data_IF_366062488177
#
_entry.id   IF_366062488177
#
_cell.length_a   1.000
_cell.length_b   1.000
_cell.length_c   1.000
_cell.angle_alpha   90.00
_cell.angle_beta   90.00
_cell.angle_gamma   90.00
#
_symmetry.space_group_name_H-M   'P 1'
#
loop_
_entity.id
_entity.type
_entity.pdbx_description
1 polymer ?
#
# COMPACT_ATOMS: atom_id res chain seq x y z
N UNK A 1 0.07 -14.05 -14.34
CA UNK A 1 -1.26 -13.16 -14.43
C UNK A 1 -0.33 -11.62 -14.71
N UNK A 2 -1.12 -10.89 -15.50
CA UNK A 2 -0.84 -9.45 -15.72
C UNK A 2 -1.42 -8.55 -14.93
N UNK A 3 -0.82 -7.78 -14.22
CA UNK A 3 -1.49 -6.78 -13.15
C UNK A 3 -1.91 -5.31 -13.86
N UNK A 4 -3.04 -4.67 -13.55
CA UNK A 4 -3.36 -3.51 -14.09
C UNK A 4 -2.11 -2.47 -13.76
N UNK A 5 -0.60 -2.94 -12.91
CA UNK A 5 -0.10 -2.08 -12.68
C UNK A 5 0.91 -2.24 -14.02
N UNK A 6 0.77 -3.00 -14.82
CA UNK A 6 1.81 -3.67 -15.66
C UNK A 6 1.66 -2.22 -16.81
N UNK A 7 0.15 -1.78 -16.96
CA UNK A 7 -0.04 -0.79 -18.05
C UNK A 7 0.47 0.58 -16.79
N UNK A 8 1.13 1.22 -16.33
CA UNK A 8 1.39 1.86 -16.13
C UNK A 8 2.74 2.91 -16.81
N UNK A 9 3.27 4.08 -16.85
CA UNK A 9 4.59 4.76 -17.21
C UNK A 9 5.93 3.87 -16.51
N UNK A 10 6.62 4.01 -17.33
CA UNK A 10 7.94 3.81 -16.46
C UNK A 10 8.29 4.51 -15.24
N UNK A 11 7.66 5.79 -15.17
CA UNK A 11 7.85 6.92 -14.21
C UNK A 11 7.39 6.35 -12.75
N UNK A 12 6.04 5.97 -13.15
CA UNK A 12 4.74 5.60 -11.77
C UNK A 12 5.15 4.17 -11.54
N UNK A 13 5.98 2.97 -12.71
CA UNK A 13 6.10 1.54 -11.86
C UNK A 13 7.61 2.13 -11.38
N UNK A 14 8.54 2.85 -11.33
CA UNK A 14 9.37 3.35 -10.32
C UNK A 14 8.50 3.93 -9.00
N UNK A 15 7.69 4.18 -9.09
CA UNK A 15 6.93 5.32 -7.59
C UNK A 15 6.43 4.15 -6.97
N UNK A 16 5.66 3.25 -7.50
CA UNK A 16 4.89 2.22 -7.29
C UNK A 16 6.35 1.08 -6.52
N UNK A 17 7.22 0.92 -7.18
CA UNK A 17 8.67 0.35 -6.49
C UNK A 17 9.04 0.74 -5.31
N UNK A 18 9.58 2.02 -5.37
CA UNK A 18 9.33 2.80 -3.99
C UNK A 18 9.12 2.49 -3.03
N UNK A 19 7.36 2.74 -3.38
CA UNK A 19 6.48 2.66 -2.01
C UNK A 19 6.43 1.28 -1.57
N UNK A 20 6.52 0.42 -2.86
CA UNK A 20 6.25 -1.36 -2.41
C UNK A 20 7.36 -1.44 -0.92
N UNK A 21 8.60 -1.29 -1.87
CA UNK A 21 10.10 -1.50 -0.74
C UNK A 21 9.97 -0.86 0.50
N UNK A 22 9.95 0.52 0.73
CA UNK A 22 9.72 1.32 2.11
C UNK A 22 8.30 0.41 2.56
N UNK A 23 7.38 -0.12 2.32
CA UNK A 23 6.27 -0.70 3.13
C UNK A 23 7.20 -2.18 3.00
N UNK A 24 7.24 -2.79 2.82
CA UNK A 24 8.20 -3.99 2.94
C UNK A 24 9.27 -3.65 4.26
N UNK A 25 10.07 -2.82 4.29
CA UNK A 25 11.20 -2.53 5.20
C UNK A 25 10.36 -1.40 6.11
N UNK A 26 9.13 -1.82 6.81
CA UNK A 26 8.39 -1.30 8.38
C UNK A 26 8.71 -2.43 9.08
N UNK A 27 8.37 -3.52 8.39
CA UNK A 27 8.23 -4.55 9.45
C UNK A 27 8.62 -6.18 8.87
N UNK A 28 9.42 -6.76 9.23
CA UNK A 28 10.04 -8.13 8.63
C UNK A 28 8.81 -9.26 8.46
N UNK A 29 7.72 -9.39 8.96
CA UNK A 29 6.84 -10.10 9.05
C UNK A 29 5.55 -9.55 7.81
N UNK A 30 5.76 -8.87 7.47
CA UNK A 30 5.19 -7.91 6.48
C UNK A 30 4.76 -8.96 5.11
N UNK A 31 3.71 -9.56 4.94
CA UNK A 31 3.46 -10.13 3.50
C UNK A 31 3.41 -9.24 2.24
N UNK A 32 3.13 -9.13 1.02
CA UNK A 32 3.05 -8.51 0.00
C UNK A 32 2.30 -9.32 -0.80
N UNK A 33 0.94 -9.24 -1.43
CA UNK A 33 0.23 -10.19 -2.10
C UNK A 33 -0.23 -9.59 -3.67
N UNK A 34 0.60 -9.64 -4.37
CA UNK A 34 0.41 -9.04 -5.66
C UNK A 34 -1.03 -9.91 -6.47
N UNK A 35 -2.24 -9.01 -6.64
CA UNK A 35 -3.14 -9.36 -7.66
C UNK A 35 -3.73 -8.84 -8.73
N UNK A 36 -4.16 -9.28 -9.41
CA UNK A 36 -4.96 -8.26 -10.57
C UNK A 36 -5.19 -6.84 -10.72
N UNK A 37 -5.51 -6.90 -9.87
CA UNK A 37 -6.37 -4.91 -9.03
C UNK A 37 -5.72 -4.57 -8.32
N UNK A 38 -5.01 -4.84 -7.09
CA UNK A 38 -4.60 -4.68 -5.72
C UNK A 38 -3.29 -5.21 -5.78
N UNK A 39 -2.03 -4.38 -4.96
CA UNK A 39 -1.46 -4.95 -4.31
C UNK A 39 -1.70 -4.75 -2.20
N UNK A 40 -1.97 -6.23 -1.63
CA UNK A 40 -2.81 -6.27 -0.28
C UNK A 40 -1.54 -6.28 0.65
N UNK A 41 -1.28 -5.56 1.33
CA UNK A 41 -0.35 -5.77 2.63
C UNK A 41 -0.65 -6.61 3.55
N UNK A 42 -0.41 -7.54 4.15
CA UNK A 42 -0.68 -8.51 5.64
C UNK A 42 0.68 -8.48 6.52
N UNK A 43 0.09 -8.92 7.85
CA UNK A 43 1.00 -8.88 8.67
C UNK A 43 0.92 -10.82 8.80
N UNK A 44 2.22 -11.58 8.78
CA UNK A 44 1.76 -12.79 8.57
C UNK A 44 1.65 -13.55 9.78
N UNK A 45 1.92 -13.31 11.34
CA UNK A 45 1.59 -13.42 12.44
C UNK A 45 -0.05 -13.42 12.60
N UNK A 46 -0.76 -12.58 12.05
CA UNK A 46 -2.13 -12.25 12.28
C UNK A 46 -2.77 -12.51 11.39
N UNK A 47 -2.57 -12.72 9.85
CA UNK A 47 -3.20 -13.28 8.68
C UNK A 47 -3.96 -12.05 8.31
N UNK A 48 -3.88 -10.95 9.35
CA UNK A 48 -4.56 -9.88 8.71
C UNK A 48 -4.11 -8.49 8.01
N UNK A 49 -5.26 -8.39 6.66
CA UNK A 49 -4.55 -7.06 6.09
C UNK A 49 -4.94 -5.73 6.32
N UNK A 50 -3.87 -4.80 6.10
CA UNK A 50 -3.40 -3.77 6.70
C UNK A 50 -3.52 -1.98 6.24
N UNK A 51 -3.22 -2.84 5.15
CA UNK A 51 -3.05 -1.57 3.29
C UNK A 51 -3.43 -2.45 2.40
N UNK A 52 -3.57 -1.94 1.28
CA UNK A 52 -3.89 -2.07 -0.41
C UNK A 52 -3.52 -1.29 -0.82
N UNK A 53 -2.59 -1.22 -1.96
CA UNK A 53 -2.44 -0.41 -3.09
C UNK A 53 -3.10 -0.65 -4.34
N UNK A 54 -3.97 0.33 -4.67
CA UNK A 54 -4.99 0.30 -6.17
C UNK A 54 -4.55 1.17 -7.26
N UNK A 55 -5.20 0.75 -8.11
CA UNK A 55 -5.30 2.16 -9.49
C UNK A 55 -6.57 2.70 -9.26
N UNK A 56 -6.49 4.52 -9.30
CA UNK A 56 -7.72 4.70 -9.22
C UNK A 56 -7.25 5.92 -10.53
N UNK A 57 -8.30 5.04 -11.76
CA UNK A 57 -7.66 5.42 -13.28
C UNK A 57 -6.21 5.46 -13.12
N UNK A 58 -5.44 6.35 -13.50
CA UNK A 58 -4.20 5.83 -13.57
C UNK A 58 -2.89 6.80 -12.41
N UNK A 59 -3.88 7.03 -11.74
CA UNK A 59 -3.00 7.56 -9.86
C UNK A 59 -3.09 6.11 -9.25
N UNK A 60 -1.83 5.88 -8.82
CA UNK A 60 -1.30 4.71 -7.77
C UNK A 60 -2.04 5.29 -5.83
N UNK A 61 -2.85 4.43 -5.78
CA UNK A 61 -3.92 4.81 -4.42
C UNK A 61 -3.50 3.80 -3.22
N UNK A 62 -3.06 5.04 -2.41
CA UNK A 62 -2.54 3.94 -0.81
C UNK A 62 -3.99 3.75 0.00
N UNK A 63 -4.63 2.47 0.27
CA UNK A 63 -5.81 2.50 1.02
C UNK A 63 -5.08 1.79 2.84
N UNK A 64 -5.60 2.54 3.30
CA UNK A 64 -5.28 1.74 4.58
C UNK A 64 -6.18 0.84 4.73
N UNK A 65 -6.26 -0.35 5.37
CA UNK A 65 -7.42 -0.91 6.15
C UNK A 65 -7.64 -1.00 7.37
N UNK A 66 -9.40 -0.15 7.44
CA UNK A 66 -9.22 -0.23 8.82
C UNK A 66 -10.92 -1.14 9.03
N UNK A 67 -11.06 -1.32 9.94
CA UNK A 67 -12.48 -1.59 10.11
C UNK A 67 -13.57 -0.97 10.88
N UNK A 68 -13.05 0.44 11.41
CA UNK A 68 -13.49 1.75 11.67
C UNK A 68 -14.08 2.28 10.08
N UNK A 69 -15.02 2.18 9.67
CA UNK A 69 -15.45 2.85 8.68
C UNK A 69 -15.51 4.28 8.78
N UNK A 70 -14.98 5.11 9.36
CA UNK A 70 -14.69 6.69 9.22
C UNK A 70 -13.09 7.22 9.33
N UNK A 71 -12.39 6.06 9.35
CA UNK A 71 -11.00 6.62 9.40
C UNK A 71 -9.85 5.78 8.35
N UNK A 72 -10.67 5.68 7.25
CA UNK A 72 -9.37 5.31 6.42
C UNK A 72 -9.02 6.58 5.35
N UNK A 73 -7.85 7.01 5.99
CA UNK A 73 -7.49 8.05 5.15
C UNK A 73 -6.67 7.86 3.87
N UNK A 74 -7.18 7.83 2.80
CA UNK A 74 -6.57 7.41 1.57
C UNK A 74 -5.69 7.99 1.17
N UNK A 75 -4.53 7.82 0.29
CA UNK A 75 -3.51 8.79 -0.66
C UNK A 75 -3.31 8.26 -1.70
N UNK A 76 -3.39 9.58 -2.19
CA UNK A 76 -2.61 9.24 -3.70
C UNK A 76 -1.22 9.63 -3.52
N UNK A 77 -0.73 8.71 -4.49
CA UNK A 77 0.67 8.96 -4.58
C UNK A 77 1.65 9.17 -5.97
N UNK A 78 1.76 10.37 -6.18
CA UNK A 78 2.19 11.13 -7.41
C UNK A 78 3.84 11.54 -7.63
N UNK A 79 4.11 11.72 -5.98
CA UNK A 79 5.62 12.72 -6.25
C UNK A 79 6.20 12.21 -4.96
N UNK A 80 7.74 12.24 -4.21
CA UNK A 80 7.92 11.85 -3.11
C UNK A 80 7.68 12.29 -1.54
N UNK A 81 7.08 13.08 -1.75
CA UNK A 81 6.04 13.41 -0.77
C UNK A 81 5.14 13.15 -0.66
N UNK A 82 4.06 12.37 -1.31
CA UNK A 82 3.14 11.53 -1.37
C UNK A 82 3.27 9.70 -0.80
N UNK A 83 4.48 9.73 -1.11
CA UNK A 83 4.90 8.71 -0.57
C UNK A 83 5.54 8.46 0.91
N UNK A 84 6.09 9.43 1.39
CA UNK A 84 5.95 9.48 2.87
C UNK A 84 4.83 9.37 3.70
N UNK A 85 3.91 10.51 2.83
CA UNK A 85 2.10 10.58 3.50
C UNK A 85 1.87 8.77 3.81
N UNK A 86 1.94 8.37 2.52
CA UNK A 86 1.49 6.96 2.78
C UNK A 86 2.27 6.13 2.81
N UNK A 87 3.47 5.91 3.40
CA UNK A 87 4.11 5.13 4.80
C UNK A 87 3.44 5.43 5.53
N UNK A 88 3.54 6.53 6.44
CA UNK A 88 3.21 7.54 7.54
C UNK A 88 1.50 6.64 8.07
N UNK A 89 1.03 6.45 7.04
CA UNK A 89 -0.34 6.53 7.15
C UNK A 89 -0.72 4.89 6.84
N UNK A 90 -0.03 3.79 5.89
CA UNK A 90 0.39 2.21 6.40
C UNK A 90 1.22 1.80 7.80
N UNK A 91 2.17 2.79 8.30
CA UNK A 91 2.79 2.66 9.50
C UNK A 91 1.95 3.07 10.47
N UNK A 92 0.53 3.76 10.70
CA UNK A 92 -0.29 3.65 11.82
C UNK A 92 -1.52 2.84 11.55
N UNK A 93 -1.46 2.60 10.38
CA UNK A 93 -2.54 1.20 10.39
C UNK A 93 -2.09 -0.01 10.83
N UNK A 94 -0.52 -0.56 10.57
CA UNK A 94 0.04 -1.94 10.70
C UNK A 94 0.50 -1.27 12.48
N UNK A 95 0.45 -0.46 13.16
CA UNK A 95 0.48 -0.56 14.42
C UNK A 95 -0.95 -0.63 15.26
N UNK A 96 -1.78 -0.46 14.72
CA UNK A 96 -3.67 -0.52 15.10
C UNK A 96 -3.80 -2.08 15.00
N UNK A 97 -2.51 -3.02 14.06
CA UNK A 97 -2.70 -4.52 14.24
C UNK A 97 -2.20 -5.68 15.38
N UNK A 98 -1.09 -4.82 16.30
CA UNK A 98 -0.15 -4.68 17.37
C UNK A 98 -0.56 -4.21 18.28
N UNK A 99 -1.34 -3.34 18.46
CA UNK A 99 -2.43 -2.73 19.67
C UNK A 99 -3.12 -3.01 19.93
#
# INVERSE_FOLDING_TARGET
>A
MSSVFDRLSEDKKRVLSELRAQIMQLDSEIIEQVRPHRIVYSKNFFMMDFAEITLKGNAIQVTPISREANKTETVLVNDPESIQRAIDVVRAALKRLTD
#
